data_IF_235850226940
#
_entry.id   IF_235850226940
#
_cell.length_a   1.000
_cell.length_b   1.000
_cell.length_c   1.000
_cell.angle_alpha   90.00
_cell.angle_beta   90.00
_cell.angle_gamma   90.00
#
_symmetry.space_group_name_H-M   'P 1'
#
loop_
_entity.id
_entity.type
_entity.pdbx_description
1 polymer ?
#
# COMPACT_ATOMS: atom_id res chain seq x y z
N UNK A 1 -1.86 -9.55 14.17
CA UNK A 1 -0.35 -9.65 14.94
C UNK A 1 0.00 -8.63 14.10
N UNK A 2 0.88 -7.47 14.54
CA UNK A 2 1.89 -6.72 13.78
C UNK A 2 3.25 -7.10 14.04
N UNK A 3 3.46 -8.25 12.46
CA UNK A 3 4.78 -8.74 12.39
C UNK A 3 5.88 -7.28 11.81
N UNK A 4 6.84 -6.90 12.89
CA UNK A 4 7.76 -5.22 12.29
C UNK A 4 8.67 -6.28 11.51
N UNK A 5 8.71 -5.92 10.30
CA UNK A 5 9.91 -6.66 9.28
C UNK A 5 11.31 -5.68 9.49
N UNK A 6 11.83 -5.65 10.26
CA UNK A 6 13.05 -4.93 10.65
C UNK A 6 13.73 -4.81 9.59
N UNK A 7 13.68 -5.19 8.19
CA UNK A 7 14.82 -4.97 7.39
C UNK A 7 14.19 -5.48 5.84
N UNK A 8 13.55 -4.11 5.78
CA UNK A 8 12.42 -4.07 4.60
C UNK A 8 12.99 -4.25 3.43
N UNK A 9 13.83 -3.83 3.09
CA UNK A 9 14.85 -3.93 2.12
C UNK A 9 15.25 -5.32 1.26
N UNK A 10 15.18 -6.55 2.86
CA UNK A 10 15.79 -7.78 2.30
C UNK A 10 14.17 -8.61 2.48
N UNK A 11 12.89 -8.47 2.62
CA UNK A 11 12.02 -8.77 2.50
C UNK A 11 11.23 -8.39 0.94
N UNK A 12 11.41 -6.89 0.76
CA UNK A 12 11.42 -6.35 -0.87
C UNK A 12 11.85 -7.57 -1.55
N UNK A 13 13.56 -7.60 -1.69
CA UNK A 13 14.49 -8.03 -2.40
C UNK A 13 14.03 -9.74 -2.21
N UNK A 14 13.41 -10.59 -1.49
CA UNK A 14 12.72 -11.82 -1.20
C UNK A 14 11.58 -12.04 -2.28
N UNK A 15 10.70 -11.26 -2.15
CA UNK A 15 9.10 -11.32 -2.56
C UNK A 15 9.40 -10.94 -4.04
N UNK A 16 10.00 -9.46 -4.04
CA UNK A 16 9.50 -9.00 -5.56
C UNK A 16 11.16 -8.69 -5.51
N UNK A 17 11.78 -9.44 -6.62
CA UNK A 17 13.73 -9.61 -6.76
C UNK A 17 13.07 -8.18 -8.18
N UNK A 18 12.61 -8.92 -9.15
CA UNK A 18 12.22 -7.61 -10.35
C UNK A 18 11.97 -6.33 -10.02
N UNK A 19 11.57 -6.00 -8.94
CA UNK A 19 10.99 -4.75 -8.25
C UNK A 19 12.00 -3.85 -7.87
N UNK A 20 12.67 -2.39 -7.81
CA UNK A 20 13.39 -1.83 -6.97
C UNK A 20 12.34 -1.67 -5.71
N UNK A 21 13.50 -1.62 -4.89
CA UNK A 21 12.88 -1.41 -3.34
C UNK A 21 12.17 -0.13 -3.38
N UNK A 22 11.15 0.01 -2.95
CA UNK A 22 9.93 0.80 -3.11
C UNK A 22 8.79 1.19 -4.24
N UNK A 23 9.06 0.13 -4.89
CA UNK A 23 8.42 0.45 -6.30
C UNK A 23 7.17 -0.37 -5.78
N UNK A 24 5.49 0.64 -6.30
CA UNK A 24 4.27 0.40 -5.58
C UNK A 24 4.24 -1.60 -5.88
N UNK A 25 4.26 -2.25 -5.31
CA UNK A 25 3.83 -3.91 -5.75
C UNK A 25 2.41 -4.00 -5.20
N UNK A 26 1.50 -5.13 -5.94
CA UNK A 26 0.62 -5.24 -4.85
C UNK A 26 0.70 -6.21 -3.83
N UNK A 27 0.05 -6.51 -3.25
CA UNK A 27 0.61 -7.38 -2.05
C UNK A 27 0.39 -7.30 -0.55
N UNK A 28 0.72 -8.25 0.59
CA UNK A 28 1.17 -8.01 1.64
C UNK A 28 1.93 -6.26 2.24
N UNK A 29 1.69 -5.89 3.40
CA UNK A 29 2.58 -4.49 3.03
C UNK A 29 3.84 -5.17 4.41
N UNK A 30 4.99 -4.55 3.81
CA UNK A 30 6.03 -5.02 4.92
C UNK A 30 5.89 -4.12 6.26
N UNK A 31 5.79 -2.81 6.50
CA UNK A 31 5.03 -2.34 7.69
C UNK A 31 3.55 -2.44 8.33
N UNK A 32 2.99 -3.31 8.03
CA UNK A 32 1.76 -3.64 8.63
C UNK A 32 0.61 -4.98 7.98
N UNK A 33 0.42 -5.98 8.58
CA UNK A 33 -0.02 -6.97 7.66
C UNK A 33 -1.64 -7.23 8.15
N UNK A 34 -2.05 -5.67 8.40
CA UNK A 34 -3.40 -5.91 8.25
C UNK A 34 -4.09 -5.16 6.86
N UNK A 35 -5.24 -6.43 6.99
CA UNK A 35 -5.99 -6.36 5.27
C UNK A 35 -6.86 -5.25 5.42
N UNK A 36 -7.01 -4.70 4.24
CA UNK A 36 -7.89 -3.49 3.76
C UNK A 36 -9.03 -3.75 2.86
N UNK A 37 -10.30 -3.92 3.23
CA UNK A 37 -11.51 -3.41 2.79
C UNK A 37 -12.23 -2.84 2.05
N UNK A 38 -12.82 -3.14 1.23
CA UNK A 38 -13.95 -1.54 1.19
C UNK A 38 -14.55 -0.79 1.66
N UNK A 39 -14.42 0.41 2.02
CA UNK A 39 -14.69 1.06 3.32
C UNK A 39 -14.05 1.71 4.33
N UNK A 40 -12.74 0.88 4.25
CA UNK A 40 -11.64 1.37 5.28
C UNK A 40 -10.64 2.81 5.23
N UNK A 41 -11.08 3.18 5.89
CA UNK A 41 -10.22 4.86 6.15
C UNK A 41 -9.03 4.20 6.17
N UNK A 42 -8.26 4.87 5.19
CA UNK A 42 -7.17 5.15 5.29
C UNK A 42 -6.24 6.25 4.82
N UNK A 43 -5.18 6.47 5.02
CA UNK A 43 -3.84 7.61 4.98
C UNK A 43 -2.65 7.07 3.98
N UNK A 44 -2.69 8.10 2.87
CA UNK A 44 -1.32 7.36 1.80
C UNK A 44 -0.40 8.22 3.19
N UNK A 45 0.75 7.41 2.50
CA UNK A 45 2.20 6.87 2.78
C UNK A 45 2.87 6.98 1.97
N UNK A 46 3.88 8.09 1.98
CA UNK A 46 5.35 8.30 0.62
C UNK A 46 6.07 6.67 1.14
N UNK A 47 5.68 6.07 0.08
CA UNK A 47 6.77 4.54 0.22
C UNK A 47 8.17 4.96 0.42
N UNK A 48 9.02 4.34 0.75
CA UNK A 48 10.62 4.63 0.72
C UNK A 48 11.06 4.79 -0.70
N UNK A 49 10.82 5.25 -1.47
CA UNK A 49 11.46 5.37 -2.66
C UNK A 49 11.03 7.20 -3.10
N UNK A 50 11.82 8.08 -3.80
CA UNK A 50 11.47 9.24 -4.09
C UNK A 50 10.04 9.45 -5.10
N UNK A 51 10.27 8.38 -5.87
CA UNK A 51 9.21 8.70 -7.31
C UNK A 51 8.22 8.13 -7.30
N UNK A 52 7.48 7.89 -5.82
CA UNK A 52 5.97 7.89 -5.22
C UNK A 52 5.53 8.81 -5.69
N UNK A 53 4.49 8.78 -6.77
CA UNK A 53 3.38 9.97 -7.00
C UNK A 53 2.75 10.18 -6.27
N UNK A 54 2.62 9.80 -4.90
CA UNK A 54 1.47 9.96 -3.36
C UNK A 54 1.69 10.70 -2.91
N UNK A 55 1.29 11.94 -2.43
CA UNK A 55 1.71 12.94 -1.10
C UNK A 55 1.27 11.72 0.09
N UNK A 56 1.97 12.19 1.19
CA UNK A 56 1.45 11.54 2.62
C UNK A 56 0.75 12.49 3.07
N UNK A 57 -0.07 11.37 3.50
CA UNK A 57 -1.08 12.62 4.51
C UNK A 57 -2.47 12.69 4.04
N UNK A 58 -2.66 12.08 2.82
CA UNK A 58 -3.88 12.51 2.43
C UNK A 58 -5.10 11.11 2.97
N UNK A 59 -5.70 12.14 3.23
CA UNK A 59 -7.51 10.73 3.62
C UNK A 59 -8.30 10.32 2.83
N UNK A 60 -8.56 9.25 2.64
CA UNK A 60 -9.34 8.77 2.06
C UNK A 60 -10.26 7.40 2.33
N UNK A 61 -11.19 6.63 1.55
CA UNK A 61 -11.49 5.34 1.80
C UNK A 61 -11.12 4.40 0.79
N UNK A 62 -11.01 3.41 0.74
CA UNK A 62 -10.87 2.38 -0.35
C UNK A 62 -12.41 2.05 -0.72
N UNK A 63 -12.47 2.27 -1.92
CA UNK A 63 -13.69 2.50 -2.82
C UNK A 63 -13.91 1.29 -3.74
N UNK A 64 -12.56 0.30 -4.36
CA UNK A 64 -12.39 -0.80 -4.89
C UNK A 64 -11.13 -1.62 -4.55
N UNK A 65 -11.41 -3.27 -4.81
CA UNK A 65 -10.36 -3.63 -4.35
C UNK A 65 -9.80 -4.64 -5.80
N UNK A 66 -8.73 -4.72 -6.25
CA UNK A 66 -8.76 -6.25 -7.66
C UNK A 66 -7.96 -6.77 -6.75
N UNK A 67 -7.34 -7.81 -6.97
CA UNK A 67 -6.69 -9.32 -6.56
C UNK A 67 -6.32 -9.89 -7.78
N UNK A 68 -5.28 -10.53 -7.66
CA UNK A 68 -4.50 -11.62 -8.66
C UNK A 68 -3.48 -12.33 -7.76
N UNK A 69 -3.89 -13.62 -8.06
CA UNK A 69 -2.48 -14.89 -7.20
C UNK A 69 -1.63 -14.61 -7.64
N UNK A 70 -0.68 -13.79 -8.44
CA UNK A 70 0.23 -13.53 -8.78
C UNK A 70 1.10 -12.75 -7.87
N UNK A 71 0.55 -11.32 -8.27
CA UNK A 71 0.82 -10.06 -7.99
C UNK A 71 -0.16 -10.11 -6.79
N UNK A 72 -0.46 -10.23 -5.86
CA UNK A 72 -1.36 -9.23 -4.96
C UNK A 72 -2.40 -8.22 -4.80
N UNK A 73 -2.60 -7.30 -4.09
CA UNK A 73 -3.81 -6.95 -4.08
C UNK A 73 -3.37 -5.23 -4.82
N UNK A 74 -4.30 -4.97 -5.42
CA UNK A 74 -4.36 -3.00 -5.54
C UNK A 74 -5.30 -2.42 -5.33
N UNK A 75 -5.50 -1.38 -5.19
CA UNK A 75 -6.60 -0.35 -4.06
C UNK A 75 -6.80 0.73 -4.86
N UNK A 76 -8.51 1.27 -5.20
CA UNK A 76 -8.94 2.24 -5.66
C UNK A 76 -8.91 3.37 -4.18
N UNK A 77 -8.48 4.55 -3.81
CA UNK A 77 -8.86 5.23 -2.57
C UNK A 77 -9.30 6.35 -3.17
N UNK A 78 -10.60 6.72 -2.83
CA UNK A 78 -11.42 7.84 -2.81
C UNK A 78 -11.03 8.80 -1.78
N UNK A 79 -10.57 9.83 -2.25
CA UNK A 79 -9.59 10.53 -0.90
C UNK A 79 -10.86 11.66 -0.67
N UNK A 80 -10.83 12.33 0.24
CA UNK A 80 -11.53 13.46 0.98
C UNK A 80 -12.21 14.70 -0.05
N UNK A 81 -10.86 14.78 -1.12
CA UNK A 81 -11.02 16.24 -1.91
C UNK A 81 -11.67 15.51 -3.34
N UNK A 82 -12.22 14.20 -3.70
CA UNK A 82 -13.10 13.41 -4.42
C UNK A 82 -12.26 13.30 -5.78
N UNK A 83 -10.89 12.77 -5.49
CA UNK A 83 -10.08 12.49 -6.41
C UNK A 83 -9.82 10.96 -6.02
N UNK A 84 -9.58 9.99 -6.77
CA UNK A 84 -9.43 8.86 -6.76
C UNK A 84 -8.04 8.50 -7.39
N UNK A 85 -7.22 7.45 -6.40
CA UNK A 85 -5.96 7.09 -6.43
C UNK A 85 -5.82 5.87 -6.98
N UNK A 86 -5.13 5.29 -7.36
CA UNK A 86 -4.87 4.06 -7.26
C UNK A 86 -3.49 3.54 -6.89
N UNK A 87 -3.83 2.61 -5.97
CA UNK A 87 -2.12 2.42 -4.89
C UNK A 87 -1.98 0.93 -4.36
N UNK A 88 -0.82 0.56 -4.09
CA UNK A 88 -0.72 -0.82 -3.59
C UNK A 88 -1.02 -0.54 -1.80
N UNK A 89 -0.74 -1.78 -1.32
CA UNK A 89 -1.17 -1.73 0.28
C UNK A 89 -0.29 -1.53 0.65
N UNK A 90 0.81 -0.82 0.25
CA UNK A 90 2.51 -0.45 1.06
C UNK A 90 2.11 1.00 0.71
N UNK A 91 1.52 1.57 -0.10
CA UNK A 91 1.45 2.78 0.02
C UNK A 91 0.10 3.50 0.69
N UNK A 92 -0.76 2.69 1.55
CA UNK A 92 -1.61 3.05 2.68
C UNK A 92 -1.67 2.87 3.61
N UNK A 93 -1.78 3.66 4.95
CA UNK A 93 -2.06 2.99 7.05
C UNK A 93 -3.23 3.49 7.00
N UNK A 94 -4.09 2.19 7.25
CA UNK A 94 -5.53 1.71 7.67
C UNK A 94 -5.81 2.94 9.10
N UNK A 95 -6.47 3.45 9.09
CA UNK A 95 -7.46 4.75 10.29
C UNK A 95 -8.11 3.66 11.38
N UNK A 96 -7.81 3.58 12.09
CA UNK A 96 -8.62 2.95 13.80
C UNK A 96 -10.13 3.64 13.39
#
# INVERSE_FOLDING_TARGET
MHLSVGDVASWYAERYPEFEMGTAVPGPCALCYVDLEIGDLVITRRVCNENNPYESGQVGYISRVWESPKFGRMFAVTLTSGHELLCPRLALKKQE
#
